data_IF_734850102193
#
_entry.id   IF_734850102193
#
_cell.length_a   1.000
_cell.length_b   1.000
_cell.length_c   1.000
_cell.angle_alpha   90.00
_cell.angle_beta   90.00
_cell.angle_gamma   90.00
#
_symmetry.space_group_name_H-M   'P 1'
#
loop_
_entity.id
_entity.type
_entity.pdbx_description
1 polymer ?
#
# COMPACT_ATOMS: atom_id res chain seq x y z
N UNK A 1 -49.10 -30.80 4.36
CA UNK A 1 -48.97 -29.21 3.52
C UNK A 1 -47.30 -29.57 3.63
N UNK A 2 -46.12 -29.66 2.88
CA UNK A 2 -44.74 -29.04 2.48
C UNK A 2 -44.57 -28.20 2.78
N UNK A 3 -43.61 -27.82 4.06
CA UNK A 3 -43.51 -26.77 4.05
C UNK A 3 -41.93 -26.45 2.98
N UNK A 4 -41.96 -25.75 1.92
CA UNK A 4 -40.87 -25.94 1.02
C UNK A 4 -39.78 -24.92 2.27
N UNK A 5 -38.46 -25.96 2.37
CA UNK A 5 -37.51 -24.93 2.96
C UNK A 5 -36.62 -23.86 2.30
N UNK A 6 -36.70 -22.65 2.89
CA UNK A 6 -35.91 -21.62 2.32
C UNK A 6 -34.87 -21.07 1.24
N UNK A 7 -35.07 -21.84 0.19
CA UNK A 7 -34.04 -22.32 -0.90
C UNK A 7 -33.13 -20.64 -0.98
N UNK A 8 -33.87 -19.33 -0.47
CA UNK A 8 -33.10 -17.97 -1.00
C UNK A 8 -32.00 -17.93 -0.22
N UNK A 9 -31.46 -18.11 1.15
CA UNK A 9 -30.62 -17.69 2.17
C UNK A 9 -29.73 -19.14 2.22
N UNK A 10 -29.62 -19.96 1.98
CA UNK A 10 -28.75 -20.63 1.41
C UNK A 10 -27.86 -20.74 0.06
N UNK A 11 -29.03 -20.27 -0.88
CA UNK A 11 -28.14 -19.95 -2.21
C UNK A 11 -26.94 -18.47 -2.15
N UNK A 12 -27.67 -17.76 -1.66
CA UNK A 12 -27.08 -16.42 -1.39
C UNK A 12 -25.79 -16.73 -1.02
N UNK A 13 -25.65 -17.61 0.51
CA UNK A 13 -24.44 -18.35 1.57
C UNK A 13 -23.75 -18.82 0.50
N UNK A 14 -24.15 -19.96 -0.52
CA UNK A 14 -23.55 -20.54 -1.27
C UNK A 14 -22.58 -19.75 -2.31
N UNK A 15 -23.08 -18.90 -2.97
CA UNK A 15 -22.86 -18.13 -4.02
C UNK A 15 -21.38 -17.37 -3.53
N UNK A 16 -22.00 -16.67 -2.04
CA UNK A 16 -20.75 -15.99 -1.36
C UNK A 16 -19.68 -16.96 -1.06
N UNK A 17 -20.02 -18.49 -0.75
CA UNK A 17 -19.04 -19.28 -0.65
C UNK A 17 -18.72 -20.05 -1.78
N UNK A 18 -18.93 -20.06 -3.14
CA UNK A 18 -18.62 -20.36 -4.55
C UNK A 18 -17.44 -19.86 -4.60
N UNK A 19 -16.60 -19.63 -3.61
CA UNK A 19 -15.24 -19.47 -3.73
C UNK A 19 -14.43 -19.01 -2.98
N UNK A 20 -14.57 -19.35 -1.16
CA UNK A 20 -13.31 -19.71 -0.09
C UNK A 20 -12.12 -19.94 -0.67
N UNK A 21 -11.99 -20.83 -1.52
CA UNK A 21 -10.76 -21.46 -2.17
C UNK A 21 -10.63 -20.55 -2.96
N UNK A 22 -10.54 -19.89 -3.96
CA UNK A 22 -10.35 -18.96 -4.67
C UNK A 22 -10.07 -17.62 -4.36
N UNK A 23 -11.22 -17.10 -2.84
CA UNK A 23 -10.94 -16.19 -2.19
C UNK A 23 -9.43 -16.50 -1.54
N UNK A 24 -9.33 -17.00 -0.86
CA UNK A 24 -7.53 -17.74 -0.18
C UNK A 24 -7.27 -17.46 -0.87
N UNK A 25 -6.65 -17.93 -2.25
CA UNK A 25 -5.73 -18.26 -3.65
C UNK A 25 -5.87 -16.70 -3.90
N UNK A 26 -6.22 -15.64 -4.51
CA UNK A 26 -5.97 -14.92 -4.51
C UNK A 26 -5.54 -13.27 -3.12
N UNK A 27 -6.29 -13.68 -2.14
CA UNK A 27 -5.63 -12.98 -1.40
C UNK A 27 -4.32 -13.32 -1.09
N UNK A 28 -3.97 -14.62 -1.11
CA UNK A 28 -2.11 -15.40 -0.50
C UNK A 28 -1.66 -14.45 -2.20
N UNK A 29 -1.92 -14.35 -3.30
CA UNK A 29 -1.16 -13.90 -4.09
C UNK A 29 -0.95 -12.29 -4.29
N UNK A 30 -2.18 -11.62 -3.69
CA UNK A 30 -2.33 -9.90 -3.36
C UNK A 30 -1.39 -10.16 -2.33
N UNK A 31 -1.14 -10.85 -1.11
CA UNK A 31 -0.09 -10.98 0.31
C UNK A 31 0.98 -10.65 -0.49
N UNK A 32 1.43 -11.97 -1.34
CA UNK A 32 2.93 -12.48 -1.21
C UNK A 32 3.66 -11.08 -1.59
N UNK A 33 3.34 -10.62 -2.27
CA UNK A 33 4.43 -9.07 -2.57
C UNK A 33 5.14 -8.55 -1.19
N UNK A 34 4.32 -8.56 -0.62
CA UNK A 34 4.68 -7.87 0.84
C UNK A 34 5.69 -8.75 1.40
N UNK A 35 5.49 -10.26 1.82
CA UNK A 35 7.05 -11.01 1.85
C UNK A 35 8.22 -10.55 1.06
N UNK A 36 8.50 -10.31 -0.02
CA UNK A 36 9.49 -10.28 -0.96
C UNK A 36 10.36 -9.00 -0.31
N UNK A 37 11.42 -9.09 0.22
CA UNK A 37 12.42 -8.33 -0.12
C UNK A 37 12.61 -6.93 -1.15
N UNK A 38 13.26 -5.91 -1.22
CA UNK A 38 13.37 -4.88 -1.82
C UNK A 38 14.59 -5.21 -2.66
N UNK A 39 15.00 -5.98 -2.19
CA UNK A 39 16.70 -6.71 -3.34
C UNK A 39 16.17 -7.61 -4.19
N UNK A 40 15.25 -8.64 -4.10
CA UNK A 40 14.98 -9.40 -4.97
C UNK A 40 13.49 -8.67 -5.63
N UNK A 41 13.02 -7.78 -5.31
CA UNK A 41 12.44 -6.96 -6.13
C UNK A 41 12.96 -6.36 -7.27
N UNK A 42 14.24 -5.30 -6.88
CA UNK A 42 15.13 -4.70 -7.50
C UNK A 42 15.70 -5.77 -8.61
N UNK A 43 15.91 -6.97 -8.52
CA UNK A 43 16.39 -7.83 -9.45
C UNK A 43 15.04 -8.02 -10.37
N UNK A 44 13.75 -8.38 -10.02
CA UNK A 44 12.63 -8.08 -11.02
C UNK A 44 12.34 -7.27 -11.75
N UNK A 45 12.49 -5.56 -11.23
CA UNK A 45 11.92 -4.43 -11.89
C UNK A 45 13.30 -4.51 -12.78
N UNK A 46 14.59 -5.04 -12.54
CA UNK A 46 15.86 -4.86 -13.48
C UNK A 46 15.96 -5.75 -15.06
N UNK A 47 15.52 -6.84 -14.38
CA UNK A 47 15.01 -7.57 -15.64
C UNK A 47 13.83 -7.32 -16.45
N UNK A 48 12.86 -6.35 -15.92
CA UNK A 48 11.72 -5.79 -16.84
C UNK A 48 12.27 -4.64 -17.27
N UNK A 49 12.91 -3.88 -17.01
CA UNK A 49 13.26 -2.50 -17.20
C UNK A 49 14.75 -2.34 -17.59
N UNK A 50 15.57 -3.76 -18.13
CA UNK A 50 16.84 -3.53 -18.41
C UNK A 50 16.92 -3.24 -19.70
N UNK A 51 18.12 -2.26 -20.49
CA UNK A 51 18.16 -1.28 -21.68
C UNK A 51 18.21 -2.04 -22.45
N UNK A 52 19.03 -3.28 -22.56
CA UNK A 52 19.59 -4.46 -23.81
C UNK A 52 18.74 -5.42 -23.86
N UNK A 53 18.34 -6.16 -22.71
CA UNK A 53 17.40 -7.47 -22.78
C UNK A 53 16.14 -7.37 -21.92
N UNK A 54 15.64 -5.60 -21.58
CA UNK A 54 14.45 -6.13 -20.44
C UNK A 54 13.20 -5.80 -21.06
N UNK A 55 11.48 -6.39 -20.53
CA UNK A 55 10.65 -7.24 -21.22
C UNK A 55 10.18 -5.84 -22.09
N UNK A 56 10.20 -4.58 -21.12
CA UNK A 56 9.25 -3.30 -21.78
C UNK A 56 10.10 -3.10 -23.02
N UNK A 57 11.39 -3.43 -23.12
CA UNK A 57 11.81 -2.72 -23.86
C UNK A 57 11.82 -4.03 -25.27
N UNK A 58 11.10 -5.18 -25.01
CA UNK A 58 11.43 -6.07 -26.42
C UNK A 58 9.71 -5.82 -26.54
N UNK A 59 8.85 -5.49 -25.77
CA UNK A 59 7.14 -5.30 -26.24
C UNK A 59 7.36 -3.71 -26.70
N UNK A 60 7.69 -2.58 -26.52
CA UNK A 60 7.98 -1.18 -27.10
C UNK A 60 8.58 -1.62 -28.30
N UNK A 61 9.29 -2.46 -29.32
CA UNK A 61 10.15 -3.01 -29.80
C UNK A 61 9.43 -3.88 -30.57
N UNK A 62 8.73 -4.66 -30.24
CA UNK A 62 7.69 -5.58 -30.90
C UNK A 62 6.29 -4.60 -31.61
N UNK A 63 6.30 -3.37 -30.96
CA UNK A 63 5.33 -2.38 -31.17
C UNK A 63 5.69 -1.58 -31.98
N UNK A 64 6.38 -1.62 -32.44
CA UNK A 64 7.46 -0.89 -33.46
C UNK A 64 8.09 0.76 -32.92
N UNK A 65 8.40 0.67 -31.53
CA UNK A 65 9.19 2.10 -31.10
C UNK A 65 10.14 1.47 -30.58
N UNK A 66 10.76 2.53 -29.92
CA UNK A 66 12.45 2.72 -29.80
C UNK A 66 12.62 2.26 -28.53
N UNK A 67 13.28 1.35 -28.15
CA UNK A 67 14.22 1.10 -26.78
C UNK A 67 13.70 2.09 -25.63
N UNK A 68 13.29 2.12 -24.57
CA UNK A 68 13.81 3.34 -23.16
C UNK A 68 14.65 3.01 -22.47
N UNK A 69 16.23 4.05 -22.47
CA UNK A 69 17.13 4.27 -21.22
C UNK A 69 16.19 4.49 -19.62
N UNK A 70 15.37 3.27 -19.15
CA UNK A 70 14.83 3.50 -18.04
C UNK A 70 15.32 4.33 -17.02
N UNK A 71 16.94 3.89 -16.67
CA UNK A 71 17.70 4.20 -16.00
C UNK A 71 18.21 5.02 -15.64
N UNK A 72 18.25 5.99 -17.40
CA UNK A 72 18.98 7.30 -17.58
C UNK A 72 17.25 8.42 -17.58
N UNK A 73 16.24 7.85 -17.44
CA UNK A 73 15.08 8.72 -17.99
C UNK A 73 14.56 9.01 -16.49
N UNK A 74 14.57 9.62 -15.88
CA UNK A 74 13.93 10.48 -14.22
C UNK A 74 12.35 10.32 -14.37
N UNK A 75 11.63 11.13 -15.39
CA UNK A 75 10.59 11.18 -15.90
C UNK A 75 9.71 9.74 -15.30
N UNK A 76 9.93 9.01 -15.54
CA UNK A 76 9.22 7.65 -15.75
C UNK A 76 9.28 7.06 -14.38
N UNK A 77 10.17 7.56 -13.39
CA UNK A 77 10.41 7.08 -11.64
C UNK A 77 9.53 7.22 -11.04
N UNK A 78 8.74 8.07 -10.64
CA UNK A 78 8.05 8.74 -9.79
C UNK A 78 6.54 7.64 -9.85
N UNK A 79 6.41 7.69 -11.48
CA UNK A 79 5.08 6.33 -11.24
C UNK A 79 5.71 4.79 -11.08
N UNK A 80 7.25 4.64 -11.51
CA UNK A 80 7.84 3.23 -11.18
C UNK A 80 7.94 3.15 -9.56
N UNK A 81 8.27 4.09 -8.76
CA UNK A 81 7.93 4.18 -7.75
C UNK A 81 6.85 4.39 -6.82
N UNK A 82 5.95 4.64 -6.96
CA UNK A 82 4.82 4.80 -6.57
C UNK A 82 4.11 3.43 -6.74
N UNK A 83 4.01 2.83 -8.17
CA UNK A 83 3.43 1.33 -8.71
C UNK A 83 3.96 -0.05 -7.89
N UNK A 84 5.00 0.48 -7.44
CA UNK A 84 6.33 -0.73 -6.99
C UNK A 84 5.19 -0.51 -5.25
N UNK A 85 5.50 0.69 -4.65
CA UNK A 85 4.79 0.79 -3.35
C UNK A 85 3.51 0.21 -2.93
N UNK A 86 2.69 0.64 -3.97
CA UNK A 86 1.43 0.36 -4.02
C UNK A 86 1.29 -1.07 -3.78
N UNK A 87 1.42 -1.72 -4.87
CA UNK A 87 1.86 -3.23 -5.43
C UNK A 87 2.02 -4.12 -4.76
N UNK A 88 2.98 -3.95 -3.48
CA UNK A 88 3.88 -4.21 -2.41
C UNK A 88 3.33 -4.30 -1.11
N UNK A 89 2.57 -2.99 -0.58
CA UNK A 89 1.42 -2.57 -0.37
C UNK A 89 0.09 -3.31 0.22
N UNK A 90 -0.53 -3.21 -1.42
CA UNK A 90 -1.76 -3.81 -1.34
C UNK A 90 -2.62 -4.87 -0.92
N UNK A 91 -1.72 -5.54 -0.59
CA UNK A 91 -1.84 -7.37 0.17
C UNK A 91 -2.16 -7.31 1.24
N UNK A 92 -1.38 -6.24 1.84
CA UNK A 92 -1.33 -5.66 3.58
C UNK A 92 -2.48 -5.37 4.04
N UNK A 93 -2.85 -4.26 3.57
CA UNK A 93 -3.80 -3.07 3.69
C UNK A 93 -4.95 -3.73 3.13
N UNK A 94 -4.97 -4.78 2.40
CA UNK A 94 -6.46 -5.51 2.04
C UNK A 94 -6.83 -6.42 3.23
N UNK A 95 -6.01 -6.97 3.96
CA UNK A 95 -5.85 -7.76 5.01
C UNK A 95 -6.22 -7.08 6.20
N UNK A 96 -5.79 -6.11 6.26
CA UNK A 96 -6.12 -5.17 7.72
C UNK A 96 -7.59 -4.83 7.18
N UNK A 97 -8.09 -4.46 6.27
CA UNK A 97 -9.65 -3.97 6.00
C UNK A 97 -10.39 -5.22 6.11
N UNK A 98 -9.95 -6.36 5.47
CA UNK A 98 -10.72 -7.67 5.70
C UNK A 98 -11.09 -8.21 6.78
N UNK A 99 -9.94 -7.81 7.96
CA UNK A 99 -10.01 -8.27 9.07
C UNK A 99 -11.03 -7.84 9.89
N UNK A 100 -10.83 -6.02 9.85
CA UNK A 100 -11.97 -5.49 10.29
C UNK A 100 -13.57 -5.96 9.41
N UNK A 101 -14.08 -5.88 8.01
CA UNK A 101 -14.74 -6.05 7.91
C UNK A 101 -15.35 -7.52 8.57
N UNK A 102 -14.74 -8.39 8.73
CA UNK A 102 -15.29 -9.54 9.12
C UNK A 102 -15.24 -9.35 10.87
N UNK A 103 -14.94 -8.32 11.47
CA UNK A 103 -15.33 -8.10 13.03
C UNK A 103 -16.59 -7.81 13.07
N UNK A 104 -16.97 -7.21 11.81
CA UNK A 104 -18.13 -6.13 12.05
C UNK A 104 -19.54 -7.53 12.21
N UNK A 105 -20.17 -6.69 13.15
CA UNK A 105 -21.71 -7.94 13.41
C UNK A 105 -22.79 -8.26 12.43
N UNK A 106 -22.48 -9.81 12.35
CA UNK A 106 -23.63 -10.03 10.87
C UNK A 106 -25.11 -9.60 11.01
N UNK A 107 -25.37 -9.94 12.43
CA UNK A 107 -26.67 -9.58 13.01
C UNK A 107 -27.45 -8.04 12.20
N UNK A 108 -26.18 -6.87 11.81
CA UNK A 108 -26.24 -5.56 11.39
C UNK A 108 -27.15 -5.67 10.12
N UNK A 109 -26.45 -6.54 8.95
CA UNK A 109 -26.59 -6.85 8.06
C UNK A 109 -27.47 -7.50 7.71
N UNK A 110 -28.45 -8.76 8.27
CA UNK A 110 -29.43 -9.37 8.65
C UNK A 110 -30.29 -8.55 8.91
N UNK A 111 -30.48 -7.40 9.84
CA UNK A 111 -31.61 -6.34 10.15
C UNK A 111 -31.72 -5.71 8.72
N UNK A 112 -30.54 -5.18 8.04
CA UNK A 112 -30.58 -4.21 6.86
C UNK A 112 -31.19 -5.47 5.63
N UNK A 113 -31.17 -6.62 5.78
CA UNK A 113 -31.81 -7.20 4.47
C UNK A 113 -33.31 -7.39 4.64
N UNK A 114 -33.63 -7.02 6.24
CA UNK A 114 -35.16 -7.50 6.59
C UNK A 114 -35.80 -5.88 5.65
N UNK A 115 -35.04 -4.83 6.17
CA UNK A 115 -35.87 -3.38 5.70
C UNK A 115 -35.22 -3.50 4.21
N UNK A 116 -35.15 -4.39 3.69
CA UNK A 116 -34.85 -4.34 2.05
C UNK A 116 -33.64 -3.52 1.59
N UNK A 117 -32.82 -3.14 1.99
CA UNK A 117 -31.38 -2.60 1.86
C UNK A 117 -30.82 -3.22 0.90
N UNK A 118 -30.10 -2.28 -0.45
CA UNK A 118 -29.22 -3.09 -1.26
C UNK A 118 -28.08 -3.34 -0.73
N UNK A 119 -27.50 -4.68 -1.15
CA UNK A 119 -25.74 -4.29 -1.06
C UNK A 119 -25.05 -3.22 -0.89
N UNK A 120 -25.10 -2.47 -1.58
CA UNK A 120 -24.54 -0.38 -1.71
C UNK A 120 -24.66 0.31 -0.65
N UNK A 121 -26.09 -0.54 -0.15
CA UNK A 121 -26.57 0.44 0.95
C UNK A 121 -26.27 0.28 2.22
N UNK A 122 -25.98 -1.30 2.39
CA UNK A 122 -25.70 -2.02 3.91
C UNK A 122 -24.01 -1.44 3.40
N UNK A 123 -23.40 -1.42 2.07
CA UNK A 123 -21.61 -0.96 2.46
C UNK A 123 -21.73 0.76 2.95
N UNK A 124 -22.10 1.04 2.37
CA UNK A 124 -22.80 2.40 2.90
C UNK A 124 -22.88 3.16 4.46
N UNK A 125 -23.87 2.46 4.80
CA UNK A 125 -24.19 2.50 6.08
C UNK A 125 -23.87 1.63 6.99
N UNK A 126 -23.23 0.65 6.59
CA UNK A 126 -23.06 -0.13 8.18
C UNK A 126 -21.33 -0.25 7.46
N UNK A 127 -20.92 -0.91 6.45
CA UNK A 127 -19.45 -1.21 6.31
C UNK A 127 -18.66 -0.09 6.45
N UNK A 128 -19.12 0.97 5.47
CA UNK A 128 -18.03 2.10 5.46
C UNK A 128 -17.81 2.45 7.14
N UNK A 129 -18.95 3.50 7.52
CA UNK A 129 -18.91 3.98 9.06
C UNK A 129 -18.42 3.08 10.02
N UNK A 130 -18.04 2.08 10.17
CA UNK A 130 -17.70 0.56 10.82
C UNK A 130 -16.26 0.46 10.57
N UNK A 131 -15.69 0.58 9.45
CA UNK A 131 -14.58 1.00 9.21
C UNK A 131 -13.87 2.27 9.08
N UNK A 132 -14.46 3.05 9.95
CA UNK A 132 -13.99 4.35 9.92
C UNK A 132 -12.92 4.76 11.24
N UNK A 133 -13.02 4.10 12.09
CA UNK A 133 -11.87 3.68 12.77
C UNK A 133 -10.59 3.15 12.21
N UNK A 134 -10.78 2.40 12.01
CA UNK A 134 -9.44 1.78 11.15
C UNK A 134 -8.80 2.36 9.85
N UNK A 135 -9.72 2.94 9.38
CA UNK A 135 -9.45 4.08 7.69
C UNK A 135 -8.30 5.36 8.53
N UNK A 136 -9.08 5.70 9.98
CA UNK A 136 -8.38 7.34 10.40
C UNK A 136 -6.74 6.52 11.27
N UNK A 137 -7.16 5.52 11.91
CA UNK A 137 -5.97 5.41 12.38
C UNK A 137 -4.45 4.60 11.04
N UNK A 138 -4.90 4.07 10.35
CA UNK A 138 -4.01 3.81 9.14
C UNK A 138 -3.34 5.25 8.54
N UNK A 139 -4.81 6.22 7.94
CA UNK A 139 -4.25 7.53 7.42
C UNK A 139 -3.11 8.09 8.64
N UNK A 140 -3.56 8.32 9.86
CA UNK A 140 -2.67 8.75 11.18
C UNK A 140 -1.32 8.15 10.62
N UNK A 141 -0.89 6.59 10.85
CA UNK A 141 0.12 6.00 10.78
C UNK A 141 0.88 6.27 9.01
N UNK A 142 -0.07 6.67 8.47
CA UNK A 142 0.81 6.94 6.62
C UNK A 142 1.37 8.12 6.90
N UNK A 143 0.52 8.82 7.93
CA UNK A 143 0.70 10.85 7.59
C UNK A 143 2.10 10.60 8.64
N UNK A 144 2.23 9.84 9.67
CA UNK A 144 3.81 9.89 10.35
C UNK A 144 4.50 9.44 9.45
N UNK A 145 4.54 8.63 8.70
CA UNK A 145 5.47 8.26 7.79
C UNK A 145 6.32 9.32 6.42
N UNK A 146 5.61 10.13 6.50
CA UNK A 146 5.70 11.24 5.05
C UNK A 146 6.87 11.33 5.27
N UNK A 147 8.10 11.48 5.97
CA UNK A 147 8.93 11.80 6.38
C UNK A 147 10.12 10.92 6.44
N UNK A 148 9.63 9.78 6.77
CA UNK A 148 10.79 8.30 6.57
C UNK A 148 10.02 7.78 5.38
N UNK A 149 10.81 7.38 4.49
CA UNK A 149 11.13 6.79 2.85
C UNK A 149 11.41 5.04 3.38
N UNK A 150 10.52 4.29 2.43
CA UNK A 150 11.09 3.08 2.14
C UNK A 150 12.33 2.81 1.72
N UNK A 151 13.69 3.18 2.65
CA UNK A 151 14.91 3.07 1.67
C UNK A 151 14.92 1.40 0.90
N UNK A 152 14.77 0.54 0.85
CA UNK A 152 14.92 -0.24 0.13
C UNK A 152 14.13 -0.36 -1.26
N UNK A 153 12.68 0.28 -1.60
CA UNK A 153 12.22 0.98 -2.39
C UNK A 153 12.87 1.80 -3.16
N UNK A 154 13.70 2.98 -2.92
CA UNK A 154 14.57 3.99 -3.54
C UNK A 154 15.24 3.90 -3.53
N UNK A 155 16.48 2.83 -2.73
CA UNK A 155 17.71 2.80 -3.32
C UNK A 155 18.08 1.45 -3.53
N UNK A 156 17.39 0.17 -3.17
CA UNK A 156 17.58 -0.62 -4.25
C UNK A 156 16.71 -1.05 -5.61
N UNK A 157 15.64 -0.24 -5.51
CA UNK A 157 15.11 -0.26 -6.68
C UNK A 157 15.76 0.34 -8.04
N UNK A 158 16.18 1.91 -7.46
CA UNK A 158 16.62 2.65 -8.23
C UNK A 158 18.56 2.02 -8.99
N UNK A 159 18.98 0.83 -7.93
CA UNK A 159 20.32 0.45 -8.34
C UNK A 159 21.28 1.24 -7.44
N UNK A 160 21.05 1.72 -6.33
CA UNK A 160 21.88 2.78 -5.83
C UNK A 160 21.86 4.42 -6.25
N UNK A 161 20.70 4.79 -6.84
CA UNK A 161 20.56 5.98 -7.22
C UNK A 161 21.29 6.68 -7.97
N UNK A 162 21.04 6.20 -9.44
CA UNK A 162 22.59 6.76 -10.18
C UNK A 162 22.38 8.26 -10.49
N UNK A 163 22.93 9.14 -10.84
CA UNK A 163 23.10 10.48 -11.35
C UNK A 163 22.20 10.83 -11.74
N UNK A 164 21.51 10.33 -12.60
CA UNK A 164 19.96 10.59 -13.66
C UNK A 164 18.84 10.62 -12.32
N UNK A 165 18.70 9.54 -11.86
CA UNK A 165 17.91 9.65 -11.13
C UNK A 165 17.77 10.44 -9.60
N UNK A 166 18.48 11.19 -9.14
CA UNK A 166 19.20 12.00 -7.88
C UNK A 166 18.23 12.84 -7.41
N UNK A 167 17.44 13.49 -8.73
CA UNK A 167 16.70 14.26 -8.30
C UNK A 167 14.91 13.34 -7.66
N UNK A 168 15.00 12.48 -8.17
CA UNK A 168 13.67 11.81 -8.04
C UNK A 168 13.06 10.45 -7.14
N UNK A 169 14.69 10.57 -6.74
CA UNK A 169 14.69 8.95 -6.08
C UNK A 169 15.44 9.07 -4.49
N UNK A 170 16.30 10.41 -4.05
CA UNK A 170 16.90 10.46 -3.01
C UNK A 170 16.09 11.30 -1.88
N UNK A 171 15.91 10.18 -1.09
CA UNK A 171 14.99 10.55 0.37
C UNK A 171 16.11 10.63 1.70
N UNK A 172 15.55 11.07 2.44
CA UNK A 172 16.21 11.71 3.47
C UNK A 172 17.00 10.22 4.10
N UNK A 173 16.36 9.17 4.14
CA UNK A 173 16.92 7.85 4.35
C UNK A 173 18.17 7.09 3.53
N UNK A 174 17.88 7.77 1.99
CA UNK A 174 18.81 6.93 1.28
C UNK A 174 20.25 8.35 1.22
N UNK A 175 19.66 9.59 1.73
CA UNK A 175 21.07 10.77 1.99
C UNK A 175 21.93 10.73 3.01
N UNK A 176 21.00 9.55 4.01
CA UNK A 176 21.73 9.12 5.36
C UNK A 176 22.60 8.34 4.94
N UNK A 177 22.27 6.89 4.36
CA UNK A 177 23.01 5.90 4.08
C UNK A 177 24.31 6.48 3.07
N UNK A 178 23.59 7.35 2.20
CA UNK A 178 25.17 7.46 0.67
C UNK A 178 25.99 8.64 1.31
N UNK A 179 25.66 9.20 2.48
CA UNK A 179 26.51 10.46 3.37
C UNK A 179 27.14 9.55 4.50
N UNK A 180 26.82 8.43 4.86
CA UNK A 180 27.57 7.36 5.96
C UNK A 180 28.65 6.37 4.81
N UNK A 181 28.18 6.22 3.70
CA UNK A 181 28.98 5.52 2.77
C UNK A 181 30.76 6.70 2.50
N UNK A 182 30.10 7.78 1.67
CA UNK A 182 31.36 8.39 1.03
C UNK A 182 31.67 9.24 2.37
N UNK A 183 31.86 9.13 3.76
CA UNK A 183 32.85 9.56 4.81
C UNK A 183 32.30 11.24 5.42
N UNK A 184 30.71 11.35 5.09
CA UNK A 184 30.50 12.55 5.28
C UNK A 184 30.67 12.76 7.36
N UNK A 185 30.85 13.98 7.61
CA UNK A 185 30.94 13.77 9.17
C UNK A 185 29.98 13.32 9.79
N UNK A 186 29.82 12.58 10.61
CA UNK A 186 28.55 11.62 11.36
C UNK A 186 27.65 12.86 12.03
N UNK A 187 28.24 14.00 12.77
CA UNK A 187 27.03 15.36 12.88
C UNK A 187 26.32 15.49 12.05
N UNK A 188 26.62 15.87 10.33
CA UNK A 188 25.70 15.92 9.50
C UNK A 188 24.59 14.71 9.04
N UNK A 189 24.87 13.53 9.40
CA UNK A 189 23.90 12.43 9.12
C UNK A 189 23.20 12.55 10.40
N UNK A 190 23.98 12.56 11.18
CA UNK A 190 22.64 12.33 12.72
C UNK A 190 21.81 13.62 12.74
N UNK A 191 22.32 15.16 12.35
CA UNK A 191 21.20 16.29 11.91
C UNK A 191 19.81 15.62 11.29
N UNK A 192 20.38 15.51 10.20
CA UNK A 192 19.56 14.90 9.03
C UNK A 192 18.29 13.36 10.06
N UNK A 193 19.12 13.04 10.28
CA UNK A 193 17.81 12.07 10.80
C UNK A 193 17.69 12.43 12.50
N UNK A 194 17.83 13.57 13.08
CA UNK A 194 17.46 13.43 13.96
C UNK A 194 16.14 14.74 13.57
N UNK A 195 16.15 15.62 13.15
CA UNK A 195 15.79 16.51 12.11
C UNK A 195 14.10 15.54 11.65
N UNK A 196 14.47 14.20 10.52
CA UNK A 196 13.19 13.51 10.13
C UNK A 196 12.38 13.08 11.62
N UNK A 197 13.29 12.70 12.55
CA UNK A 197 12.22 11.92 13.67
C UNK A 197 11.44 13.49 14.56
N UNK A 198 12.18 14.58 14.38
CA UNK A 198 11.73 15.27 15.31
C UNK A 198 10.37 15.82 14.41
N UNK A 199 10.37 16.45 13.05
CA UNK A 199 9.30 16.78 12.36
C UNK A 199 8.67 15.53 11.89
N UNK A 200 8.50 14.34 11.73
CA UNK A 200 7.81 13.14 11.99
C UNK A 200 6.97 13.10 13.05
N UNK A 201 7.42 13.44 14.37
CA UNK A 201 6.58 13.14 16.03
C UNK A 201 5.73 14.11 15.75
N UNK A 202 6.24 15.65 15.22
CA UNK A 202 5.69 16.89 15.43
C UNK A 202 3.98 16.83 14.03
N UNK A 203 4.40 16.05 13.19
CA UNK A 203 3.28 15.70 12.40
C UNK A 203 2.21 14.72 12.80
N UNK A 204 2.72 14.09 13.33
CA UNK A 204 1.52 12.73 14.05
C UNK A 204 0.86 13.11 15.23
N UNK A 205 1.62 14.16 15.98
CA UNK A 205 0.93 14.92 16.89
C UNK A 205 0.32 15.91 16.38
N UNK A 206 0.37 16.66 15.36
CA UNK A 206 -0.79 17.42 14.57
C UNK A 206 -1.63 16.52 14.01
N UNK A 207 -1.38 15.54 13.38
CA UNK A 207 -2.42 15.00 12.55
C UNK A 207 -3.67 14.21 13.74
N UNK A 208 -3.06 13.36 14.74
CA UNK A 208 -3.64 12.93 16.01
C UNK A 208 -4.57 14.37 16.49
N UNK A 209 -3.88 15.37 16.55
CA UNK A 209 -4.97 16.42 17.16
C UNK A 209 -6.05 16.99 16.16
N UNK A 210 -5.68 17.09 15.01
CA UNK A 210 -6.73 17.04 13.86
C UNK A 210 -7.98 16.40 13.91
N UNK A 211 -7.48 15.22 13.97
CA UNK A 211 -8.81 14.02 14.06
C UNK A 211 -9.42 13.96 15.27
N UNK A 212 -8.71 14.02 16.95
CA UNK A 212 -9.13 14.17 17.69
C UNK A 212 -10.60 15.09 18.13
N UNK A 213 -9.88 16.48 16.89
CA UNK A 213 -10.75 17.32 16.75
C UNK A 213 -12.55 16.90 15.88
N UNK A 214 -11.95 16.13 15.48
CA UNK A 214 -13.19 15.99 14.12
C UNK A 214 -13.97 14.71 14.47
N UNK A 215 -13.52 13.44 15.32
CA UNK A 215 -13.75 12.16 15.73
C UNK A 215 -13.11 11.92 17.09
N UNK A 216 -13.24 12.18 18.08
CA UNK A 216 -12.92 11.56 19.37
C UNK A 216 -12.83 10.32 19.44
N UNK A 217 -13.09 9.37 19.41
CA UNK A 217 -13.33 8.25 19.57
C UNK A 217 -12.12 7.37 18.61
N UNK A 218 -12.25 8.11 17.53
CA UNK A 218 -10.92 7.39 16.12
C UNK A 218 -9.41 7.90 16.58
N UNK A 219 -9.01 8.86 17.40
CA UNK A 219 -7.77 9.64 17.98
C UNK A 219 -6.96 8.30 18.67
N UNK A 220 -5.71 8.51 18.12
CA UNK A 220 -4.82 7.49 19.08
C UNK A 220 -4.58 8.00 20.11
N UNK A 221 -4.24 8.63 20.55
CA UNK A 221 -3.69 9.42 21.92
C UNK A 221 -4.69 10.71 22.18
#
# INVERSE_FOLDING_TARGET
RDVAPSRGLGDVYKRQIYSKRKSKTYQTMMFLPHFMSWVVVSYFVYAFLSPERGLMNSILQWMGKDPVRWYSEAKYWPYILVFMQVWKTLGYNMVVYLASITGIDTSLYEAAVLDGASKMQQARYITLPSLKPIIIMMFILSVGRIFSSDFGLFYQVTRGVPGSLTKVATTFDVYIFNALQTGVPLGRTAAASFFQAVVGCITILVANWIVRRVDRESALI
#
